data_IF_523093652660
#
_entry.id   IF_523093652660
#
_cell.length_a   1.000
_cell.length_b   1.000
_cell.length_c   1.000
_cell.angle_alpha   90.00
_cell.angle_beta   90.00
_cell.angle_gamma   90.00
#
_symmetry.space_group_name_H-M   'P 1'
#
loop_
_entity.id
_entity.type
_entity.pdbx_description
1 polymer ?
#
# COMPACT_ATOMS: atom_id res chain seq x y z
N UNK A 1 13.93 -3.45 -15.36
CA UNK A 1 12.47 -2.35 -14.96
C UNK A 1 11.89 -2.80 -14.00
N UNK A 2 11.92 -1.97 -13.27
CA UNK A 2 11.19 -2.62 -11.74
C UNK A 2 9.63 -3.33 -11.79
N UNK A 3 9.76 -3.89 -10.82
CA UNK A 3 8.42 -4.93 -10.89
C UNK A 3 7.27 -4.29 -9.88
N UNK A 4 5.88 -4.21 -10.26
CA UNK A 4 5.31 -3.96 -9.08
C UNK A 4 5.44 -4.51 -7.83
N UNK A 5 5.73 -5.51 -7.73
CA UNK A 5 5.99 -6.20 -6.09
C UNK A 5 7.16 -5.33 -5.30
N UNK A 6 8.00 -4.47 -6.45
CA UNK A 6 9.42 -4.31 -6.13
C UNK A 6 8.96 -2.66 -5.53
N UNK A 7 7.69 -2.30 -6.19
CA UNK A 7 7.17 -0.78 -5.61
C UNK A 7 6.32 -1.34 -4.28
N UNK A 8 5.87 -2.41 -4.30
CA UNK A 8 4.90 -2.27 -3.02
C UNK A 8 5.92 -2.80 -1.51
N UNK A 9 6.94 -3.73 -1.97
CA UNK A 9 7.70 -3.92 -1.13
C UNK A 9 8.71 -2.09 -0.60
N UNK A 10 8.40 -1.07 -1.76
CA UNK A 10 8.86 0.08 -0.75
C UNK A 10 7.81 0.57 0.07
N UNK A 11 6.07 0.44 -0.42
CA UNK A 11 5.41 0.67 0.27
C UNK A 11 5.36 0.23 1.58
N UNK A 12 5.95 -1.17 2.05
CA UNK A 12 5.75 -1.73 2.68
C UNK A 12 6.75 -1.54 3.80
N UNK A 13 7.96 -1.01 3.21
CA UNK A 13 9.23 -0.40 3.72
C UNK A 13 8.52 0.61 4.85
N UNK A 14 8.23 1.68 4.05
CA UNK A 14 7.43 2.94 4.51
C UNK A 14 6.30 2.93 5.32
N UNK A 15 5.75 2.22 5.41
CA UNK A 15 4.73 1.28 6.48
C UNK A 15 5.04 1.04 7.75
N UNK A 16 6.62 0.13 7.52
CA UNK A 16 7.40 -0.30 8.75
C UNK A 16 7.69 1.04 9.88
N UNK A 17 8.47 1.48 8.40
CA UNK A 17 9.27 3.11 8.70
C UNK A 17 8.20 3.90 10.00
N UNK A 18 7.09 4.29 9.45
CA UNK A 18 6.15 5.01 9.80
C UNK A 18 5.67 4.06 11.01
N UNK A 19 5.29 3.08 10.86
CA UNK A 19 4.68 2.53 12.04
C UNK A 19 5.84 2.49 13.74
N UNK A 20 7.63 2.61 13.30
CA UNK A 20 8.25 2.69 14.14
C UNK A 20 8.29 4.08 14.51
N UNK A 21 8.33 4.97 13.75
CA UNK A 21 8.24 6.35 14.49
C UNK A 21 7.41 7.16 14.49
N UNK A 22 6.14 6.30 14.63
CA UNK A 22 4.84 6.95 14.87
C UNK A 22 4.96 7.20 16.64
N UNK A 23 4.29 8.91 16.85
CA UNK A 23 4.48 8.98 18.51
C UNK A 23 2.73 8.89 18.44
N UNK A 24 2.23 8.30 19.17
CA UNK A 24 0.89 7.95 19.90
C UNK A 24 -0.05 9.45 19.71
N UNK A 25 1.01 10.26 20.54
CA UNK A 25 0.96 11.57 20.72
C UNK A 25 1.00 13.06 20.25
N UNK A 26 1.18 12.14 18.69
CA UNK A 26 1.21 12.98 17.34
C UNK A 26 -0.41 13.77 17.44
N UNK A 27 -0.74 14.72 16.84
CA UNK A 27 -1.66 14.62 16.13
C UNK A 27 -2.27 13.80 15.41
N UNK A 28 -3.54 13.65 15.13
CA UNK A 28 -4.36 12.45 14.79
C UNK A 28 -3.89 12.98 13.26
N UNK A 29 -4.43 14.10 12.64
CA UNK A 29 -3.84 14.36 11.15
C UNK A 29 -3.15 13.53 10.57
N UNK A 30 -1.81 13.59 11.11
CA UNK A 30 -0.92 12.33 10.54
C UNK A 30 -1.14 11.30 10.50
N UNK A 31 -2.10 10.56 11.53
CA UNK A 31 -2.04 9.37 10.82
C UNK A 31 -3.59 9.15 10.27
N UNK A 32 -4.17 10.23 10.17
CA UNK A 32 -5.50 10.10 9.16
C UNK A 32 -4.88 9.94 7.55
N UNK A 33 -3.79 11.33 7.97
CA UNK A 33 -3.35 11.96 6.48
C UNK A 33 -2.70 10.09 5.82
N UNK A 34 -1.69 9.03 6.44
CA UNK A 34 -0.98 8.05 6.50
C UNK A 34 -2.17 6.88 6.11
N UNK A 35 -3.29 7.12 6.84
CA UNK A 35 -4.52 5.89 6.35
C UNK A 35 -4.67 6.25 5.08
N UNK A 36 -5.30 6.98 4.69
CA UNK A 36 -5.36 8.01 3.40
C UNK A 36 -4.39 7.16 2.25
N UNK A 37 -3.12 7.43 2.19
CA UNK A 37 -2.49 6.75 1.51
C UNK A 37 -2.69 5.38 1.47
N UNK A 38 -2.98 4.45 2.15
CA UNK A 38 -2.61 3.14 2.52
C UNK A 38 -4.30 2.65 1.25
N UNK A 39 -5.36 3.28 1.92
CA UNK A 39 -6.68 3.42 1.03
C UNK A 39 -6.50 3.22 -0.29
N UNK A 40 -6.32 4.63 -0.30
CA UNK A 40 -6.63 4.93 -2.00
C UNK A 40 -4.90 4.67 -2.72
N UNK A 41 -4.13 4.61 -2.52
CA UNK A 41 -2.87 4.07 -3.06
C UNK A 41 -2.51 2.44 -2.78
N UNK A 42 -1.81 1.87 -1.65
CA UNK A 42 -1.75 0.90 -1.33
C UNK A 42 -2.36 -0.21 -1.87
N UNK A 43 -3.77 -0.02 -0.90
CA UNK A 43 -4.71 -1.39 -0.54
C UNK A 43 -5.27 -1.29 -2.25
N UNK A 44 -4.91 -0.09 -2.91
CA UNK A 44 -6.04 0.47 -4.08
C UNK A 44 -5.18 -0.63 -5.29
N UNK A 45 -3.99 0.03 -5.29
CA UNK A 45 -2.76 -1.19 -6.05
C UNK A 45 -3.30 -2.57 -6.37
N UNK A 46 -2.94 -3.46 -4.58
CA UNK A 46 -3.43 -4.38 -4.51
C UNK A 46 -4.52 -4.89 -4.97
N UNK A 47 -6.01 -4.79 -4.60
CA UNK A 47 -7.42 -4.85 -4.87
C UNK A 47 -7.44 -4.59 -6.18
N UNK A 48 -7.10 -3.52 -6.79
CA UNK A 48 -7.42 -3.65 -7.93
C UNK A 48 -6.65 -3.96 -9.50
N UNK A 49 -5.76 -4.43 -8.94
CA UNK A 49 -4.41 -4.75 -9.80
C UNK A 49 -3.61 -6.11 -9.46
N UNK A 50 -2.80 -6.06 -8.88
CA UNK A 50 -2.10 -7.14 -7.98
C UNK A 50 -2.79 -8.72 -7.86
N UNK A 51 -3.98 -8.30 -6.91
CA UNK A 51 -5.09 -9.89 -6.52
C UNK A 51 -5.54 -9.82 -7.60
N UNK A 52 -6.27 -9.29 -8.63
CA UNK A 52 -6.75 -9.61 -9.78
C UNK A 52 -6.04 -10.34 -11.21
N UNK A 53 -5.12 -9.93 -11.53
CA UNK A 53 -3.95 -10.39 -12.18
C UNK A 53 -3.82 -11.38 -11.69
N UNK A 54 -3.14 -11.57 -10.38
CA UNK A 54 -2.91 -13.28 -9.87
C UNK A 54 -3.85 -14.37 -9.43
N UNK A 55 -4.79 -13.85 -9.39
CA UNK A 55 -6.45 -15.00 -9.80
C UNK A 55 -6.75 -15.05 -10.68
N UNK A 56 -6.19 -14.57 -12.45
CA UNK A 56 -6.17 -14.86 -14.01
C UNK A 56 -4.75 -16.04 -13.82
N UNK A 57 -4.05 -16.10 -12.77
CA UNK A 57 -2.94 -17.27 -13.36
C UNK A 57 -3.37 -18.75 -12.99
N UNK A 58 -2.37 -19.97 -13.22
CA UNK A 58 -2.70 -21.26 -12.73
C UNK A 58 -1.79 -21.91 -11.94
N UNK A 59 -2.71 -22.05 -10.82
CA UNK A 59 -1.83 -22.60 -9.48
C UNK A 59 -2.43 -23.58 -8.94
N UNK A 60 -1.47 -24.48 -8.76
CA UNK A 60 -1.71 -26.12 -8.03
C UNK A 60 -2.19 -25.95 -7.03
N UNK A 61 -2.33 -24.65 -6.38
CA UNK A 61 -2.96 -25.17 -5.01
C UNK A 61 -4.00 -23.60 -4.92
N UNK A 62 -4.64 -23.49 -6.49
CA UNK A 62 -5.81 -22.40 -6.83
C UNK A 62 -6.99 -22.23 -5.56
N UNK A 63 -7.29 -23.09 -5.33
CA UNK A 63 -8.34 -23.01 -4.11
C UNK A 63 -7.48 -22.04 -2.43
N UNK A 64 -6.72 -22.23 -2.37
CA UNK A 64 -5.97 -22.47 -1.03
C UNK A 64 -5.42 -20.71 -1.11
N UNK A 65 -4.79 -20.64 -2.74
CA UNK A 65 -4.31 -19.25 -2.59
C UNK A 65 -5.41 -17.97 -2.83
N UNK A 66 -6.40 -18.83 -3.89
CA UNK A 66 -7.86 -17.81 -3.52
C UNK A 66 -8.56 -17.43 -1.95
N UNK A 67 -8.66 -17.95 -1.25
CA UNK A 67 -8.77 -17.97 0.06
C UNK A 67 -7.75 -17.29 0.51
N UNK A 68 -6.54 -17.01 0.64
CA UNK A 68 -5.69 -16.33 0.91
C UNK A 68 -5.51 -14.89 0.82
N UNK A 69 -5.92 -14.35 -0.83
CA UNK A 69 -6.14 -13.35 -1.24
C UNK A 69 -7.58 -12.62 -0.31
N UNK A 70 -8.92 -13.52 -0.60
CA UNK A 70 -9.77 -12.66 0.15
C UNK A 70 -10.09 -12.89 1.93
N UNK A 71 -9.18 -13.44 2.31
CA UNK A 71 -8.58 -12.89 3.78
C UNK A 71 -7.82 -11.93 3.81
N UNK A 72 -6.52 -11.18 2.95
CA UNK A 72 -5.77 -10.49 2.84
C UNK A 72 -6.90 -8.91 2.24
N UNK A 73 -7.89 -8.82 1.64
CA UNK A 73 -8.92 -8.09 1.44
C UNK A 73 -10.08 -8.39 2.21
N UNK A 74 -9.58 -9.12 3.17
CA UNK A 74 -10.62 -8.72 4.60
C UNK A 74 -9.91 -8.03 5.41
N UNK A 75 -8.77 -8.26 5.63
CA UNK A 75 -7.68 -7.56 6.31
C UNK A 75 -7.60 -5.97 6.43
N UNK A 76 -7.70 -5.93 5.35
CA UNK A 76 -7.87 -4.37 4.54
C UNK A 76 -8.98 -4.02 5.44
N UNK A 77 -10.31 -4.34 5.08
CA UNK A 77 -11.75 -3.68 5.45
C UNK A 77 -11.16 -3.53 7.27
N UNK A 78 -10.48 -4.67 7.73
CA UNK A 78 -9.98 -4.94 9.49
C UNK A 78 -10.02 -3.44 9.67
N UNK A 79 -8.52 -3.09 8.95
CA UNK A 79 -8.07 -2.16 9.19
C UNK A 79 -8.75 -0.76 9.05
N UNK A 80 -9.38 -0.25 8.09
CA UNK A 80 -10.60 0.66 7.99
C UNK A 80 -11.80 0.79 9.31
N UNK A 81 -12.13 -0.49 9.35
CA UNK A 81 -13.17 -0.20 10.35
C UNK A 81 -12.26 0.07 12.30
N UNK A 82 -11.10 -0.10 11.70
CA UNK A 82 -10.32 -0.07 13.13
C UNK A 82 -9.57 1.23 13.01
N UNK A 83 -9.39 1.80 12.07
CA UNK A 83 -9.21 3.35 11.49
C UNK A 83 -10.57 4.18 12.56
N UNK A 84 -11.70 3.82 11.37
CA UNK A 84 -12.81 4.84 11.95
C UNK A 84 -13.31 4.90 13.71
N UNK A 85 -13.06 3.46 14.09
CA UNK A 85 -13.05 3.62 15.51
C UNK A 85 -11.94 4.33 16.37
N UNK A 86 -10.71 4.65 15.64
CA UNK A 86 -9.79 5.41 16.51
C UNK A 86 -10.02 7.01 16.14
N UNK A 87 -11.01 7.29 14.95
CA UNK A 87 -11.19 8.85 14.76
C UNK A 87 -12.51 8.71 15.73
N UNK A 88 -13.65 8.27 15.99
CA UNK A 88 -14.46 8.14 16.85
C UNK A 88 -14.03 8.49 18.69
N UNK A 89 -13.04 7.22 18.89
CA UNK A 89 -12.70 7.84 20.23
C UNK A 89 -11.78 9.25 20.26
N UNK A 90 -11.12 9.48 19.66
CA UNK A 90 -10.57 10.91 19.49
C UNK A 90 -11.36 12.25 19.19
N UNK A 91 -12.61 11.55 18.45
CA UNK A 91 -13.47 12.87 18.65
C UNK A 91 -14.61 13.06 20.41
N UNK A 92 -14.54 11.89 20.70
CA UNK A 92 -15.40 11.64 21.79
C UNK A 92 -14.40 11.36 23.17
N UNK A 93 -13.09 12.09 22.75
CA UNK A 93 -11.94 12.30 23.83
C UNK A 93 -11.41 11.20 24.62
N UNK A 94 -11.75 10.23 24.02
CA UNK A 94 -11.11 8.52 24.96
C UNK A 94 -9.69 8.28 24.42
N UNK A 95 -8.62 9.35 24.63
CA UNK A 95 -7.39 9.12 24.46
C UNK A 95 -6.86 7.73 24.70
N UNK A 96 -7.02 7.67 25.60
CA UNK A 96 -6.37 6.43 26.34
C UNK A 96 -6.24 5.31 24.83
N UNK A 97 -8.00 5.09 24.32
CA UNK A 97 -8.11 4.13 23.82
C UNK A 97 -7.28 4.69 22.20
N UNK A 98 -6.85 5.71 21.71
CA UNK A 98 -6.09 6.21 20.57
C UNK A 98 -4.77 5.92 20.98
N UNK A 99 -4.45 5.86 21.93
CA UNK A 99 -3.07 6.05 22.30
C UNK A 99 -2.76 4.45 22.36
N UNK A 100 -3.58 3.41 22.52
CA UNK A 100 -3.26 1.74 22.67
C UNK A 100 -3.58 1.43 20.93
N UNK A 101 -4.65 2.32 20.15
CA UNK A 101 -4.95 1.32 19.43
C UNK A 101 -4.00 2.23 17.85
N UNK A 102 -3.64 2.64 18.06
CA UNK A 102 -2.65 3.30 16.82
C UNK A 102 -1.40 2.69 17.08
N UNK A 103 -0.53 2.05 17.73
CA UNK A 103 0.46 1.41 17.92
C UNK A 103 -0.31 -0.43 17.08
N UNK A 104 -1.14 -0.24 17.79
CA UNK A 104 -1.71 -1.90 17.67
C UNK A 104 -2.18 -1.69 15.78
N UNK A 105 -2.66 -1.18 15.18
CA UNK A 105 -2.99 -0.66 14.32
C UNK A 105 -1.58 -0.77 13.07
N UNK A 106 -0.89 -0.43 13.35
CA UNK A 106 0.45 -0.81 12.58
C UNK A 106 0.92 -2.11 12.70
N UNK A 107 0.93 -2.66 14.21
CA UNK A 107 1.48 -3.68 14.25
C UNK A 107 0.77 -4.76 13.15
N UNK A 108 -0.84 -4.58 13.16
CA UNK A 108 -1.61 -5.52 12.10
C UNK A 108 -1.39 -5.69 10.97
N UNK A 109 -1.25 -3.80 10.63
CA UNK A 109 -0.50 -3.79 9.02
C UNK A 109 0.86 -4.11 8.67
N UNK A 110 1.85 -4.14 9.58
CA UNK A 110 3.09 -5.13 9.67
C UNK A 110 2.74 -6.42 9.63
N UNK A 111 2.14 -7.23 10.23
CA UNK A 111 1.57 -8.99 10.16
C UNK A 111 0.94 -9.16 8.59
N UNK A 112 0.01 -8.25 8.40
CA UNK A 112 -0.58 -8.46 7.10
C UNK A 112 0.55 -8.36 5.98
N UNK A 113 1.26 -7.08 5.78
CA UNK A 113 1.93 -7.12 4.62
C UNK A 113 3.55 -8.33 5.12
N UNK A 114 4.07 -8.62 6.08
CA UNK A 114 4.75 -9.77 5.93
C UNK A 114 3.67 -11.04 5.45
N UNK A 115 2.95 -11.12 5.65
CA UNK A 115 1.93 -12.33 4.98
C UNK A 115 1.81 -11.90 3.66
N UNK A 116 1.54 -11.28 3.41
CA UNK A 116 1.81 -10.85 1.61
C UNK A 116 2.70 -11.33 0.93
N UNK A 117 4.02 -10.77 1.70
CA UNK A 117 5.40 -10.66 1.28
C UNK A 117 5.49 -12.41 1.05
N UNK A 118 4.95 -13.01 1.91
CA UNK A 118 5.20 -14.49 1.68
C UNK A 118 4.44 -15.42 1.26
N UNK A 119 3.29 -15.19 1.00
CA UNK A 119 2.10 -15.42 0.05
C UNK A 119 1.77 -15.40 -1.39
N UNK A 120 2.07 -13.84 -1.57
CA UNK A 120 1.98 -13.49 -2.87
C UNK A 120 2.58 -13.14 -3.61
N UNK A 121 4.12 -12.50 -2.96
CA UNK A 121 4.82 -11.88 -3.73
C UNK A 121 5.56 -12.57 -4.54
N UNK A 122 6.13 -14.18 -4.59
CA UNK A 122 6.40 -15.02 -4.81
C UNK A 122 6.17 -15.78 -6.10
N UNK A 123 4.67 -15.71 -5.88
CA UNK A 123 3.65 -15.89 -7.23
C UNK A 123 3.78 -15.10 -8.65
N UNK A 124 3.73 -13.63 -7.82
CA UNK A 124 3.77 -12.28 -9.07
C UNK A 124 5.07 -12.75 -10.27
N UNK A 125 6.34 -13.28 -9.11
CA UNK A 125 7.26 -13.51 -10.59
C UNK A 125 7.15 -14.73 -11.51
N UNK A 126 6.17 -15.65 -11.23
CA UNK A 126 5.33 -16.45 -12.61
C UNK A 126 4.63 -15.94 -13.47
N UNK A 127 4.04 -14.57 -13.23
CA UNK A 127 3.02 -13.71 -13.96
C UNK A 127 3.80 -13.86 -15.30
N UNK A 128 3.05 -13.71 -16.53
CA UNK A 128 3.53 -13.18 -17.81
C UNK A 128 4.26 -11.82 -17.77
N UNK A 129 5.21 -11.29 -18.44
CA UNK A 129 5.81 -10.28 -18.65
C UNK A 129 5.00 -9.42 -18.86
N UNK A 130 4.28 -9.71 -20.06
CA UNK A 130 2.81 -8.36 -20.77
C UNK A 130 1.70 -8.18 -19.40
N UNK A 131 1.38 -9.26 -18.40
CA UNK A 131 0.92 -8.89 -17.22
C UNK A 131 1.28 -7.74 -16.05
N UNK A 132 2.68 -8.24 -16.06
CA UNK A 132 3.27 -7.34 -14.90
C UNK A 132 3.88 -6.01 -15.57
N UNK A 133 4.19 -5.65 -16.89
CA UNK A 133 4.15 -4.81 -17.08
C UNK A 133 3.08 -3.63 -17.12
N UNK A 134 1.69 -4.66 -17.19
CA UNK A 134 0.57 -3.23 -17.17
C UNK A 134 0.44 -3.40 -16.09
N UNK A 135 0.28 -4.27 -15.18
CA UNK A 135 -0.05 -4.11 -14.23
C UNK A 135 0.67 -2.86 -13.34
N UNK A 136 2.27 -2.52 -13.21
CA UNK A 136 3.00 -1.48 -13.38
C UNK A 136 2.35 -0.27 -13.59
N UNK A 137 2.14 -0.27 -14.83
CA UNK A 137 1.57 0.79 -15.55
C UNK A 137 0.43 1.19 -14.92
N UNK A 138 -0.29 0.38 -14.55
CA UNK A 138 -1.56 1.16 -13.68
C UNK A 138 -1.80 1.00 -12.46
N UNK A 139 -0.46 0.99 -11.49
CA UNK A 139 0.08 1.46 -10.38
C UNK A 139 0.03 2.37 -10.49
N UNK A 140 0.88 2.90 -11.66
CA UNK A 140 1.55 4.20 -11.67
C UNK A 140 0.21 5.33 -12.04
N UNK A 141 -0.80 4.94 -12.38
CA UNK A 141 -2.04 5.72 -12.66
C UNK A 141 -2.70 5.66 -11.47
N UNK A 142 -3.16 5.14 -10.58
CA UNK A 142 -3.25 5.27 -9.02
C UNK A 142 -2.56 5.87 -8.39
N UNK A 143 -1.50 5.69 -8.31
CA UNK A 143 -0.49 6.77 -7.55
C UNK A 143 -0.57 8.61 -8.36
N UNK A 144 -0.70 8.26 -9.18
CA UNK A 144 -0.31 9.21 -9.99
C UNK A 144 -2.35 10.00 -9.19
N UNK A 145 -3.45 9.33 -9.35
CA UNK A 145 -4.45 9.67 -8.70
C UNK A 145 -5.21 10.05 -7.35
N UNK A 146 -4.05 9.42 -6.28
CA UNK A 146 -3.85 9.73 -5.13
C UNK A 146 -3.34 10.77 -4.85
N UNK A 147 -2.36 11.37 -6.12
CA UNK A 147 -1.57 12.59 -6.25
C UNK A 147 0.05 12.24 -5.76
N UNK A 148 0.97 12.48 -6.89
CA UNK A 148 2.28 12.74 -6.47
C UNK A 148 3.03 13.05 -5.62
N UNK A 149 2.60 14.18 -5.31
CA UNK A 149 3.13 14.94 -4.57
C UNK A 149 2.77 13.98 -2.71
N UNK A 150 1.40 13.71 -2.45
CA UNK A 150 1.39 13.35 -1.81
C UNK A 150 1.84 12.04 -1.52
N UNK A 151 1.79 11.38 -2.54
CA UNK A 151 3.13 9.57 -2.54
C UNK A 151 4.00 9.95 -2.36
N UNK A 152 4.92 10.98 -2.70
CA UNK A 152 6.61 11.23 -2.54
C UNK A 152 6.85 11.82 -1.21
N UNK A 153 5.05 12.50 -0.58
CA UNK A 153 5.44 12.95 0.59
C UNK A 153 5.36 11.82 1.81
N UNK A 154 4.49 10.98 1.87
CA UNK A 154 4.40 9.52 2.47
C UNK A 154 5.53 8.29 2.41
N UNK A 155 5.75 8.43 1.34
CA UNK A 155 6.92 7.54 0.67
C UNK A 155 8.31 7.84 1.15
N UNK A 156 8.53 8.96 1.20
CA UNK A 156 9.82 9.81 1.19
C UNK A 156 10.97 9.62 0.27
N UNK A 157 10.13 9.03 -1.15
CA UNK A 157 11.14 9.10 -2.27
C UNK A 157 10.95 10.59 -3.16
N UNK A 158 12.33 10.34 -3.50
CA UNK A 158 12.21 11.59 -4.53
C UNK A 158 11.66 11.19 -5.61
N UNK A 159 11.56 12.33 -6.77
CA UNK A 159 10.64 12.54 -7.84
C UNK A 159 11.91 11.77 -8.75
N UNK A 160 13.00 11.90 -8.82
CA UNK A 160 13.77 10.60 -9.32
C UNK A 160 13.67 9.43 -9.26
N UNK A 161 13.58 8.96 -7.93
CA UNK A 161 13.27 7.55 -7.73
C UNK A 161 11.92 6.99 -8.02
N UNK A 162 11.33 7.72 -8.13
CA UNK A 162 9.74 7.45 -8.77
C UNK A 162 9.44 7.21 -10.19
N UNK A 163 10.57 8.19 -10.55
CA UNK A 163 10.44 8.07 -12.37
C UNK A 163 11.42 6.98 -12.48
N UNK A 164 12.69 6.42 -11.60
CA UNK A 164 12.96 5.32 -11.67
C UNK A 164 12.65 3.93 -11.50
N UNK A 165 11.26 4.00 -10.92
CA UNK A 165 10.21 3.05 -10.43
C UNK A 165 9.38 2.79 -12.01
N UNK A 166 9.16 3.72 -11.97
CA UNK A 166 7.59 3.27 -12.84
C UNK A 166 8.21 3.63 -14.21
N UNK A 167 9.44 3.36 -14.94
CA UNK A 167 10.37 3.86 -16.29
C UNK A 167 9.57 4.95 -16.86
N UNK A 168 9.64 5.17 -16.13
CA UNK A 168 9.67 7.27 -16.71
C UNK A 168 10.54 8.33 -17.04
N UNK A 169 11.01 8.70 -18.50
CA UNK A 169 12.30 9.78 -18.38
C UNK A 169 11.50 10.79 -17.38
N UNK A 170 12.97 10.63 -16.65
CA UNK A 170 13.04 12.24 -15.85
C UNK A 170 12.46 13.69 -16.42
N UNK A 171 11.45 13.95 -16.06
CA UNK A 171 11.27 15.46 -16.86
C UNK A 171 12.07 16.07 -18.12
N UNK A 172 11.70 15.84 -19.31
CA UNK A 172 11.57 16.93 -20.00
C UNK A 172 11.09 17.74 -19.60
N UNK A 173 11.69 18.77 -19.00
CA UNK A 173 10.16 19.97 -19.11
C UNK A 173 9.66 20.28 -20.47
N UNK A 174 8.59 20.23 -20.23
CA UNK A 174 7.69 20.43 -21.38
C UNK A 174 8.37 21.99 -21.79
N UNK A 175 9.14 22.65 -22.69
CA UNK A 175 9.23 24.00 -22.43
C UNK A 175 7.50 24.49 -23.07
N UNK A 176 7.09 25.61 -22.36
CA UNK A 176 6.05 26.10 -22.84
C UNK A 176 5.84 26.65 -24.13
N UNK A 177 4.90 26.21 -25.02
CA UNK A 177 4.78 26.53 -26.44
C UNK A 177 3.23 27.11 -26.05
#
# INVERSE_FOLDING_TARGET
>A
MTDLVEVLIIDHLTIKHTGELFDPDSELGDFINFHSYLKQCHMEIEEKILFPALKKGVWGDERWFFLKIEQLIKDHKLLDDLVQNIIEWHRTGQLDLVREHIPLYFKILVDHNNSEESYIFGRWKQMPEEERYTALREAREVVRNFGLKRYLGVTELSEGAFHYMFGEPAGIENPAV
#
